data_IF_772713799838
#
_entry.id   IF_772713799838
#
_cell.length_a   1.000
_cell.length_b   1.000
_cell.length_c   1.000
_cell.angle_alpha   90.00
_cell.angle_beta   90.00
_cell.angle_gamma   90.00
#
_symmetry.space_group_name_H-M   'P 1'
#
loop_
_entity.id
_entity.type
_entity.pdbx_description
1 polymer ?
#
# COMPACT_ATOMS: atom_id res chain seq x y z
N UNK A 1 -22.52 6.32 28.36
CA UNK A 1 -22.17 7.87 27.55
C UNK A 1 -20.70 7.50 27.46
N UNK A 2 -19.92 6.59 26.46
CA UNK A 2 -18.57 7.18 26.32
C UNK A 2 -18.33 8.45 25.04
N UNK A 3 -17.64 9.16 25.30
CA UNK A 3 -17.77 10.27 24.33
C UNK A 3 -16.77 9.69 23.04
N UNK A 4 -17.58 10.14 22.19
CA UNK A 4 -16.90 9.64 20.66
C UNK A 4 -15.51 10.18 20.35
N UNK A 5 -14.66 9.81 19.79
CA UNK A 5 -13.24 9.74 18.93
C UNK A 5 -13.30 11.05 18.09
N UNK A 6 -12.77 12.26 18.35
CA UNK A 6 -12.84 13.05 17.28
C UNK A 6 -12.18 12.55 16.05
N UNK A 7 -12.82 12.94 14.61
CA UNK A 7 -12.80 12.30 13.41
C UNK A 7 -11.41 13.04 13.32
N UNK A 8 -10.30 12.75 12.92
CA UNK A 8 -8.74 13.30 12.13
C UNK A 8 -9.29 13.76 10.86
N UNK A 9 -9.97 14.92 10.85
CA UNK A 9 -10.47 16.11 9.29
C UNK A 9 -8.85 16.27 9.09
N UNK A 10 -8.50 15.78 7.62
CA UNK A 10 -7.52 16.84 6.93
C UNK A 10 -6.29 16.51 6.87
N UNK A 11 -5.22 15.68 6.70
CA UNK A 11 -3.98 15.47 6.10
C UNK A 11 -3.94 14.52 5.42
N UNK A 12 -3.89 14.77 3.98
CA UNK A 12 -3.14 13.85 2.61
C UNK A 12 -1.90 13.08 2.87
N UNK A 13 -1.65 12.13 4.21
CA UNK A 13 -0.59 11.73 4.93
C UNK A 13 -0.15 10.60 3.75
N UNK A 14 0.84 11.23 2.70
CA UNK A 14 1.31 10.60 2.03
C UNK A 14 2.06 9.64 2.25
N UNK A 15 1.38 7.88 2.66
CA UNK A 15 2.13 6.76 3.62
C UNK A 15 2.53 6.11 1.82
N UNK A 16 4.36 6.06 2.45
CA UNK A 16 4.97 5.84 1.08
C UNK A 16 4.56 3.80 1.34
N UNK A 17 3.30 3.53 1.65
CA UNK A 17 3.30 2.40 2.03
C UNK A 17 1.74 1.65 1.62
N UNK A 18 1.44 2.18 0.33
CA UNK A 18 -0.35 1.76 -0.25
C UNK A 18 -1.00 2.44 0.17
N UNK A 19 -2.04 1.54 0.11
CA UNK A 19 -3.28 1.68 0.94
C UNK A 19 -3.41 2.24 2.34
N UNK A 20 -2.12 1.46 3.11
CA UNK A 20 -2.02 2.07 4.36
C UNK A 20 -2.53 2.96 5.00
N UNK A 21 -3.60 3.79 5.92
CA UNK A 21 -3.83 4.50 6.37
C UNK A 21 -4.87 5.08 5.95
N UNK A 22 -5.58 4.75 4.29
CA UNK A 22 -6.40 5.24 3.67
C UNK A 22 -8.15 4.76 4.58
N UNK A 23 -9.35 5.26 4.42
CA UNK A 23 -10.16 4.27 4.86
C UNK A 23 -10.42 3.81 3.99
N UNK A 24 -11.11 2.62 4.03
CA UNK A 24 -11.42 1.18 3.35
C UNK A 24 -12.78 1.93 2.67
N UNK A 25 -13.13 1.73 0.98
CA UNK A 25 -14.13 1.78 0.77
C UNK A 25 -15.12 0.56 1.45
N UNK A 26 -16.64 0.67 1.16
CA UNK A 26 -17.59 -0.28 1.81
C UNK A 26 -17.40 -1.34 1.05
N UNK A 27 -17.94 -2.78 1.28
CA UNK A 27 -18.25 -3.76 0.65
C UNK A 27 -18.86 -3.62 -0.80
N UNK A 28 -19.57 -2.82 -1.34
CA UNK A 28 -20.43 -2.81 -1.84
C UNK A 28 -20.12 -2.32 -3.13
N UNK A 29 -19.11 -1.46 -2.92
CA UNK A 29 -18.13 -0.44 -4.17
C UNK A 29 -16.67 -1.28 -4.27
N UNK A 30 -16.42 -2.16 -3.75
CA UNK A 30 -15.25 -3.45 -3.46
C UNK A 30 -15.07 -3.99 -4.98
N UNK A 31 -14.47 -3.83 -5.87
CA UNK A 31 -14.28 -4.35 -6.99
C UNK A 31 -13.32 -6.04 -7.23
N UNK A 32 -14.26 -7.08 -7.28
CA UNK A 32 -13.55 -8.64 -7.41
C UNK A 32 -12.48 -8.37 -8.44
N UNK A 33 -11.19 -9.07 -7.79
CA UNK A 33 -10.29 -8.62 -8.73
C UNK A 33 -9.35 -7.73 -8.85
N UNK A 34 -9.71 -6.92 -8.03
CA UNK A 34 -8.87 -5.67 -8.05
C UNK A 34 -8.17 -5.54 -6.44
N UNK A 35 -6.81 -5.33 -5.73
CA UNK A 35 -6.30 -5.46 -5.15
C UNK A 35 -6.46 -3.66 -4.61
N UNK A 36 -6.67 -2.66 -5.74
CA UNK A 36 -6.96 -1.05 -5.34
C UNK A 36 -7.90 -0.38 -5.08
N UNK A 37 -8.45 0.21 -4.39
CA UNK A 37 -9.90 1.10 -4.45
C UNK A 37 -10.11 1.85 -5.76
N UNK A 38 -9.36 3.07 -6.23
CA UNK A 38 -8.99 3.26 -7.13
C UNK A 38 -7.84 3.68 -7.89
N UNK A 39 -8.00 4.44 -9.13
CA UNK A 39 -6.96 4.46 -10.11
C UNK A 39 -5.67 5.58 -9.47
N UNK A 40 -5.80 6.20 -8.63
CA UNK A 40 -4.54 6.99 -7.86
C UNK A 40 -3.99 5.68 -7.02
N UNK A 41 -4.71 5.32 -6.55
CA UNK A 41 -4.23 4.04 -5.88
C UNK A 41 -3.42 2.94 -6.94
N UNK A 42 -3.90 2.79 -7.83
CA UNK A 42 -3.04 2.00 -8.90
C UNK A 42 -2.22 2.48 -9.78
N UNK A 43 -1.81 4.10 -9.60
CA UNK A 43 -0.79 4.48 -10.33
C UNK A 43 0.20 4.47 -9.49
N UNK A 44 0.33 5.14 -7.76
CA UNK A 44 1.10 4.70 -6.82
C UNK A 44 1.46 3.68 -6.72
N UNK A 45 0.55 2.32 -6.63
CA UNK A 45 1.25 0.68 -6.88
C UNK A 45 2.15 1.17 -7.66
N UNK A 46 2.28 1.35 -9.18
CA UNK A 46 3.18 1.08 -10.26
C UNK A 46 4.42 1.66 -9.90
N UNK A 47 4.55 3.12 -9.17
CA UNK A 47 5.53 3.71 -8.89
C UNK A 47 6.16 3.22 -7.81
N UNK A 48 5.45 2.47 -6.85
CA UNK A 48 5.98 1.58 -5.48
C UNK A 48 7.06 0.55 -6.24
N UNK A 49 6.16 -0.55 -7.15
CA UNK A 49 6.54 -1.33 -7.76
C UNK A 49 7.84 -1.17 -8.41
N UNK A 50 8.37 0.12 -9.13
CA UNK A 50 9.79 0.58 -9.78
C UNK A 50 10.52 0.64 -9.17
N UNK A 51 10.49 1.09 -7.79
CA UNK A 51 11.09 1.34 -6.99
C UNK A 51 11.70 0.14 -6.08
N UNK A 52 10.89 -0.82 -5.99
CA UNK A 52 11.48 -2.33 -5.25
C UNK A 52 12.73 -2.89 -5.56
N UNK A 53 13.49 -3.29 -4.69
CA UNK A 53 14.66 -3.32 -4.99
C UNK A 53 14.65 -5.23 -5.75
N UNK A 54 15.57 -5.55 -6.53
CA UNK A 54 15.73 -7.41 -7.02
C UNK A 54 16.07 -7.76 -6.81
N UNK A 55 16.02 -9.10 -6.29
CA UNK A 55 16.77 -10.02 -5.43
C UNK A 55 18.41 -9.80 -5.46
N UNK A 56 18.86 -9.38 -6.93
CA UNK A 56 20.17 -9.54 -7.23
C UNK A 56 20.73 -8.07 -6.58
N UNK A 57 19.91 -6.87 -6.59
CA UNK A 57 20.08 -5.74 -5.73
C UNK A 57 20.39 -5.71 -4.01
N UNK A 58 19.47 -6.40 -3.78
CA UNK A 58 19.35 -6.61 -2.35
C UNK A 58 20.59 -7.63 -2.41
N UNK A 59 21.48 -8.54 -2.85
CA UNK A 59 22.58 -9.29 -2.36
C UNK A 59 23.44 -8.43 -3.15
N UNK A 60 24.14 -7.81 -3.78
CA UNK A 60 24.81 -5.97 -3.81
C UNK A 60 24.71 -5.19 -2.57
N UNK A 61 23.65 -5.15 -2.22
CA UNK A 61 23.60 -4.63 -0.91
C UNK A 61 23.98 -5.15 0.54
N UNK A 62 24.29 -6.26 0.45
CA UNK A 62 24.49 -7.62 1.24
C UNK A 62 23.11 -7.82 2.56
N UNK A 63 22.29 -7.50 1.79
CA UNK A 63 20.79 -8.08 2.26
C UNK A 63 20.53 -9.48 1.76
N UNK A 64 20.05 -10.11 2.46
CA UNK A 64 19.32 -12.04 2.43
C UNK A 64 17.85 -11.63 1.58
N UNK A 65 18.06 -11.87 0.25
CA UNK A 65 16.73 -11.75 -0.46
C UNK A 65 16.03 -13.22 -0.32
N UNK A 66 14.18 -12.57 -0.67
CA UNK A 66 13.29 -13.52 -0.44
C UNK A 66 13.85 -15.52 -0.86
N UNK A 67 13.16 -16.01 -0.68
CA UNK A 67 13.47 -17.75 -0.55
C UNK A 67 12.61 -17.55 -2.42
N UNK A 68 13.57 -18.85 -2.44
CA UNK A 68 12.93 -18.92 -3.99
C UNK A 68 12.16 -20.09 -4.16
N UNK A 69 10.98 -20.80 -4.11
CA UNK A 69 10.04 -21.66 -4.05
C UNK A 69 10.45 -22.73 -5.57
N UNK A 70 11.00 -24.16 -4.73
CA UNK A 70 11.07 -25.15 -5.78
C UNK A 70 9.65 -25.93 -6.19
#
# INVERSE_FOLDING_TARGET
MTAGNPLNDGQPQASSAGQAGRKSEPLENAKNGSMVQDMQDLKRLGHDMKNMKTNSQLQEEGLVPDPIQE
#
